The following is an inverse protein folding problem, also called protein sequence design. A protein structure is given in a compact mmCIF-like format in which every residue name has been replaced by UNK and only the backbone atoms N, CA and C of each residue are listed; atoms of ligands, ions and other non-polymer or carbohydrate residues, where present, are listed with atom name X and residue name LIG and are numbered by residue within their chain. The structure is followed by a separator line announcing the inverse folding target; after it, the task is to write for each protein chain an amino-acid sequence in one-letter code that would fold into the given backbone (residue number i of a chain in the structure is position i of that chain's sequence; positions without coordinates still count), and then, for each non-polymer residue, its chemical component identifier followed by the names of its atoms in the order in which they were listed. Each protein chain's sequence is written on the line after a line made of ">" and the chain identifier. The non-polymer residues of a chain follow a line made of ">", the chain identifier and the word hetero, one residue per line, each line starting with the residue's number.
data_IF_909155533324
#
_entry.id   IF_909155533324
#
_cell.length_a   1.000
_cell.length_b   1.000
_cell.length_c   1.000
_cell.angle_alpha   90.00
_cell.angle_beta   90.00
_cell.angle_gamma   90.00
#
_symmetry.space_group_name_H-M   'P 1'
#
loop_
_entity.id
_entity.type
_entity.pdbx_description
1 polymer ?
#
# COMPACT_ATOMS: atom_id res chain seq x y z
N UNK A 1 -24.03 -23.02 1.66
CA UNK A 1 -23.55 -22.05 0.87
C UNK A 1 -23.82 -20.68 2.05
N UNK A 2 -23.19 -20.31 2.26
CA UNK A 2 -23.60 -18.89 3.36
C UNK A 2 -22.77 -18.21 2.93
N UNK A 3 -23.29 -16.58 3.14
CA UNK A 3 -22.54 -15.49 2.41
C UNK A 3 -21.70 -14.81 2.98
N UNK A 4 -20.98 -14.36 2.43
CA UNK A 4 -19.45 -13.50 2.69
C UNK A 4 -19.91 -12.38 2.94
N UNK A 5 -19.69 -11.37 3.74
CA UNK A 5 -19.28 -10.28 4.06
C UNK A 5 -17.92 -9.70 3.63
N UNK A 6 -17.33 -8.92 2.93
CA UNK A 6 -16.58 -8.90 2.95
C UNK A 6 -16.03 -6.86 3.11
N UNK A 7 -15.86 -6.69 4.53
CA UNK A 7 -15.65 -5.61 5.48
C UNK A 7 -14.16 -6.10 6.38
N UNK A 8 -12.98 -6.23 5.12
CA UNK A 8 -11.52 -6.18 5.60
C UNK A 8 -11.14 -7.32 6.06
N UNK A 9 -10.91 -8.49 5.13
CA UNK A 9 -9.75 -9.60 4.90
C UNK A 9 -10.56 -11.11 5.40
N UNK A 10 -11.26 -11.72 5.16
CA UNK A 10 -11.94 -12.82 5.48
C UNK A 10 -13.29 -12.81 5.34
N UNK A 11 -14.10 -14.09 4.69
CA UNK A 11 -15.09 -14.05 4.51
C UNK A 11 -16.25 -14.37 5.67
N UNK A 12 -16.34 -13.44 6.36
CA UNK A 12 -17.15 -14.19 7.73
C UNK A 12 -18.17 -14.48 6.84
N UNK A 13 -18.71 -15.50 7.19
CA UNK A 13 -20.37 -16.54 7.04
C UNK A 13 -21.29 -15.53 7.81
N UNK A 14 -22.19 -14.84 7.32
CA UNK A 14 -23.39 -13.97 7.95
C UNK A 14 -24.09 -15.48 8.57
N UNK A 15 -24.70 -15.39 9.72
CA UNK A 15 -25.31 -16.19 10.24
C UNK A 15 -26.45 -15.92 10.70
N UNK A 16 -27.06 -17.27 10.92
CA UNK A 16 -28.86 -16.50 11.29
C UNK A 16 -28.79 -16.01 13.25
N UNK A 17 -29.23 -15.34 13.15
CA UNK A 17 -28.98 -13.89 14.46
C UNK A 17 -28.37 -13.05 14.51
N UNK A 18 -27.64 -13.42 13.43
CA UNK A 18 -26.48 -12.12 13.35
C UNK A 18 -27.33 -10.55 13.24
N UNK A 19 -26.92 -9.75 13.84
CA UNK A 19 -27.22 -8.19 13.50
C UNK A 19 -26.87 -7.35 12.30
N UNK A 20 -27.40 -6.51 11.68
CA UNK A 20 -27.01 -6.34 10.35
C UNK A 20 -27.58 -5.01 10.45
N UNK A 21 -26.62 -3.88 9.62
CA UNK A 21 -27.81 -2.93 8.58
C UNK A 21 -27.97 -3.12 7.32
N UNK A 22 -29.37 -2.75 7.33
CA UNK A 22 -29.43 -2.99 5.83
C UNK A 22 -29.63 -2.00 4.70
N UNK A 23 -29.11 -1.73 3.33
CA UNK A 23 -29.33 -0.22 2.88
C UNK A 23 -30.10 -0.20 2.47
N UNK A 24 -30.96 0.66 2.27
CA UNK A 24 -32.36 0.89 1.55
C UNK A 24 -31.97 1.96 0.35
N UNK A 25 -32.93 1.68 -0.20
CA UNK A 25 -32.60 2.62 -1.63
C UNK A 25 -33.55 3.78 -1.62
N UNK A 26 -34.86 3.56 -1.15
CA UNK A 26 -35.96 5.01 -1.07
C UNK A 26 -35.70 5.41 0.07
N UNK A 27 -34.75 5.22 1.22
CA UNK A 27 -34.88 6.00 2.14
C UNK A 27 -33.01 6.31 2.14
N UNK A 28 -32.14 5.97 1.01
CA UNK A 28 -30.65 6.33 1.40
C UNK A 28 -29.59 6.43 2.83
N UNK A 29 -30.39 5.27 3.41
CA UNK A 29 -30.15 5.40 4.72
C UNK A 29 -29.93 3.57 4.98
N UNK A 30 -29.54 3.26 6.38
CA UNK A 30 -28.69 2.36 6.45
C UNK A 30 -29.91 1.35 7.87
N UNK A 31 -30.37 0.49 7.81
CA UNK A 31 -31.84 0.52 8.49
C UNK A 31 -31.35 -1.47 9.29
N UNK A 32 -31.29 -0.67 10.71
CA UNK A 32 -30.80 -1.79 11.46
C UNK A 32 -32.15 -3.48 11.42
N UNK A 33 -31.70 -4.36 11.44
CA UNK A 33 -31.81 -5.72 11.06
C UNK A 33 -31.34 -7.04 11.94
N UNK A 34 -31.91 -7.54 11.47
CA UNK A 34 -31.25 -8.97 11.83
C UNK A 34 -31.29 -10.50 10.90
N UNK A 35 -30.26 -10.59 10.59
CA UNK A 35 -30.08 -12.41 9.77
C UNK A 35 -31.61 -13.33 10.35
N UNK A 36 -32.46 -13.06 9.58
CA UNK A 36 -33.55 -14.19 10.03
C UNK A 36 -33.44 -15.41 9.46
N UNK A 37 -33.18 -15.94 8.25
CA UNK A 37 -32.79 -17.18 8.00
C UNK A 37 -31.58 -16.99 6.54
N UNK A 38 -31.02 -18.09 6.44
CA UNK A 38 -30.33 -18.21 4.79
C UNK A 38 -30.80 -19.21 4.10
N UNK A 39 -31.51 -18.76 3.04
CA UNK A 39 -32.26 -19.89 2.30
C UNK A 39 -31.71 -21.17 1.41
N UNK A 40 -32.20 -22.18 1.71
CA UNK A 40 -31.11 -23.69 1.73
C UNK A 40 -31.43 -23.96 0.07
N UNK A 41 -32.95 -23.20 -0.28
CA UNK A 41 -33.42 -23.39 -1.60
C UNK A 41 -34.08 -22.24 -2.34
N UNK A 42 -34.15 -22.04 -3.46
CA UNK A 42 -34.78 -20.80 -4.55
C UNK A 42 -36.37 -20.91 -3.90
N UNK A 43 -36.25 -19.30 -3.15
CA UNK A 43 -37.83 -19.42 -2.88
C UNK A 43 -38.54 -18.11 -3.66
N UNK A 44 -40.10 -18.77 -4.54
CA UNK A 44 -40.92 -18.37 -5.93
C UNK A 44 -41.77 -17.21 -4.71
N UNK A 45 -41.46 -15.81 -5.08
CA UNK A 45 -42.28 -15.02 -4.35
C UNK A 45 -43.03 -14.79 -5.86
N UNK A 46 -44.16 -13.95 -5.67
CA UNK A 46 -45.29 -13.74 -6.69
C UNK A 46 -45.06 -13.23 -8.21
N UNK A 47 -43.79 -12.13 -7.96
CA UNK A 47 -43.53 -11.17 -8.61
C UNK A 47 -41.27 -11.44 -9.00
N UNK A 48 -40.86 -12.65 -8.05
CA UNK A 48 -39.36 -12.90 -8.01
C UNK A 48 -38.78 -13.90 -7.84
N UNK A 49 -37.99 -14.58 -8.02
CA UNK A 49 -36.82 -15.77 -7.74
C UNK A 49 -36.21 -14.80 -6.69
N UNK A 50 -36.06 -15.52 -5.69
CA UNK A 50 -34.88 -15.29 -4.80
C UNK A 50 -34.13 -16.31 -4.73
N UNK A 51 -32.72 -16.38 -5.54
CA UNK A 51 -31.91 -17.47 -5.50
C UNK A 51 -31.25 -18.51 -3.41
N UNK A 52 -31.23 -19.56 -4.32
CA UNK A 52 -30.65 -20.31 -2.84
C UNK A 52 -29.37 -19.40 -2.41
N UNK A 53 -29.31 -19.53 -1.05
CA UNK A 53 -28.22 -18.85 -0.28
C UNK A 53 -28.70 -17.03 -0.04
N UNK A 54 -29.61 -16.92 -0.49
CA UNK A 54 -29.66 -15.38 -0.19
C UNK A 54 -30.17 -15.40 1.24
N UNK A 55 -29.77 -14.33 2.11
CA UNK A 55 -29.64 -13.75 2.89
C UNK A 55 -31.51 -13.46 3.30
N UNK A 56 -32.58 -13.68 4.23
CA UNK A 56 -33.52 -13.58 4.95
C UNK A 56 -33.16 -12.08 6.21
N UNK A 57 -33.65 -11.23 5.99
CA UNK A 57 -33.46 -10.27 6.63
C UNK A 57 -34.47 -9.43 7.36
N UNK A 58 -34.96 -9.88 8.57
CA UNK A 58 -36.22 -8.89 9.43
C UNK A 58 -35.52 -7.76 9.85
N UNK A 59 -36.33 -6.78 9.15
CA UNK A 59 -35.73 -4.86 9.37
C UNK A 59 -37.56 -4.75 10.35
N UNK A 60 -37.39 -3.47 11.17
CA UNK A 60 -38.17 -3.01 11.50
C UNK A 60 -39.46 -2.55 10.98
N UNK A 61 -39.50 -2.51 9.79
CA UNK A 61 -40.46 -2.45 8.54
C UNK A 61 -41.23 -3.42 7.62
N UNK A 62 -40.48 -4.83 8.08
CA UNK A 62 -40.89 -5.71 7.25
C UNK A 62 -39.24 -6.88 6.83
N UNK A 63 -39.49 -7.85 6.23
CA UNK A 63 -39.06 -8.75 5.54
C UNK A 63 -37.86 -8.47 4.32
N UNK A 64 -36.65 -8.15 3.67
CA UNK A 64 -35.72 -8.05 2.53
C UNK A 64 -35.20 -9.40 2.54
N UNK A 65 -34.83 -9.87 1.17
CA UNK A 65 -34.23 -10.16 0.83
C UNK A 65 -33.16 -10.15 -0.09
N UNK A 66 -31.72 -10.51 0.52
CA UNK A 66 -30.71 -9.98 0.02
C UNK A 66 -29.59 -11.43 -0.74
N UNK A 67 -29.62 -10.85 -2.09
CA UNK A 67 -28.35 -12.34 -2.59
C UNK A 67 -27.33 -12.74 -2.41
N UNK A 68 -26.63 -13.35 -2.11
CA UNK A 68 -25.17 -13.93 -1.62
C UNK A 68 -24.24 -12.95 -2.25
N UNK A 69 -24.58 -12.80 -3.28
CA UNK A 69 -23.31 -12.00 -4.15
C UNK A 69 -23.37 -10.57 -3.87
N UNK A 70 -24.47 -9.90 -3.56
CA UNK A 70 -24.35 -8.18 -3.19
C UNK A 70 -25.02 -8.00 -1.73
N UNK A 71 -23.95 -9.10 -0.49
CA UNK A 71 -24.74 -9.12 0.84
C UNK A 71 -23.24 -7.98 1.12
N UNK A 72 -22.68 -7.91 0.43
CA UNK A 72 -21.41 -7.16 0.75
C UNK A 72 -21.42 -5.40 0.69
N UNK A 73 -22.42 -5.45 -0.54
CA UNK A 73 -22.75 -3.87 -1.15
C UNK A 73 -23.91 -3.31 0.04
N UNK A 74 -24.82 -4.11 0.23
CA UNK A 74 -26.07 -3.80 0.57
C UNK A 74 -26.32 -4.07 2.17
N UNK A 75 -25.48 -4.91 2.90
CA UNK A 75 -25.53 -5.29 4.51
C UNK A 75 -24.21 -5.19 5.25
N UNK A 76 -23.99 -4.58 6.20
CA UNK A 76 -23.02 -3.93 7.24
C UNK A 76 -23.09 -5.05 8.68
N UNK A 77 -22.01 -5.30 8.78
CA UNK A 77 -22.87 -6.05 10.28
C UNK A 77 -22.51 -5.10 11.75
N UNK A 78 -23.31 -5.48 12.13
CA UNK A 78 -23.75 -4.97 13.76
C UNK A 78 -23.27 -6.32 14.61
N UNK A 79 -22.18 -5.75 15.35
CA UNK A 79 -21.50 -6.50 16.15
C UNK A 79 -22.61 -6.87 17.54
N UNK A 80 -22.66 -8.17 17.92
CA UNK A 80 -24.11 -7.77 18.31
C UNK A 80 -23.48 -8.05 20.19
N UNK A 81 -24.52 -6.81 21.09
CA UNK A 81 -23.54 -6.41 22.49
C UNK A 81 -23.56 -7.82 23.41
N UNK A 82 -22.89 -8.80 24.12
CA UNK A 82 -22.78 -9.13 24.75
C UNK A 82 -23.67 -8.85 25.74
N UNK A 83 -24.84 -9.30 26.87
CA UNK A 83 -25.49 -9.19 27.95
C UNK A 83 -25.09 -9.84 28.81
N UNK A 84 -23.72 -9.54 29.39
CA UNK A 84 -23.42 -10.57 30.37
C UNK A 84 -23.97 -10.03 31.91
N UNK A 85 -25.31 -10.06 32.09
CA UNK A 85 -26.10 -9.78 33.24
C UNK A 85 -26.71 -11.22 34.00
N UNK A 86 -25.37 -11.93 34.67
CA UNK A 86 -25.89 -12.93 35.13
C UNK A 86 -26.27 -11.80 37.27
N UNK A 87 -27.78 -12.05 37.06
CA UNK A 87 -28.90 -11.89 38.02
C UNK A 87 -28.72 -12.94 39.09
N UNK A 88 -27.71 -12.45 39.95
CA UNK A 88 -27.58 -13.73 41.24
C UNK A 88 -28.80 -12.74 41.98
N UNK A 89 -29.39 -13.60 42.21
CA UNK A 89 -30.15 -13.20 43.56
C UNK A 89 -30.08 -14.02 44.66
N UNK A 90 -29.84 -12.76 45.53
CA UNK A 90 -29.73 -13.28 46.94
C UNK A 90 -30.48 -12.09 47.60
N UNK A 91 -30.80 -12.19 48.78
CA UNK A 91 -31.94 -11.37 49.58
C UNK A 91 -30.66 -10.29 50.27
N UNK A 92 -31.22 -8.96 50.92
CA UNK A 92 -31.39 -8.76 52.34
C UNK A 92 -31.46 -7.37 52.65
N UNK A 93 -32.88 -7.15 53.17
CA UNK A 93 -33.20 -6.17 53.86
C UNK A 93 -32.33 -4.94 54.48
N UNK A 94 -32.02 -3.89 54.15
CA UNK A 94 -32.76 -3.09 55.31
C UNK A 94 -31.96 -1.28 55.03
N UNK A 95 -33.23 -0.71 55.73
CA UNK A 95 -33.28 1.34 55.69
C UNK A 95 -31.79 2.13 55.50
N UNK A 96 -31.75 2.66 54.70
CA UNK A 96 -31.81 4.05 55.13
C UNK A 96 -31.42 5.56 54.22
N UNK A 97 -32.22 6.10 54.19
CA UNK A 97 -31.85 7.64 53.99
C UNK A 97 -30.44 8.39 53.54
N UNK A 98 -30.14 8.94 52.58
CA UNK A 98 -30.09 10.17 52.23
C UNK A 98 -30.07 10.78 50.66
N UNK A 99 -30.72 11.95 50.39
CA UNK A 99 -30.72 12.67 49.46
C UNK A 99 -29.27 13.35 49.21
N UNK A 100 -28.81 12.99 47.66
CA UNK A 100 -28.34 14.62 47.19
C UNK A 100 -28.26 14.51 45.41
N UNK A 101 -28.20 15.52 45.05
CA UNK A 101 -28.37 15.50 43.57
C UNK A 101 -26.96 15.31 42.94
N UNK A 102 -26.60 14.80 41.83
CA UNK A 102 -25.94 15.70 40.87
C UNK A 102 -25.69 14.68 39.31
N UNK A 103 -27.33 15.18 38.55
CA UNK A 103 -26.97 14.60 36.99
C UNK A 103 -25.64 14.76 36.26
N UNK A 104 -24.69 13.55 36.18
CA UNK A 104 -23.62 13.87 34.73
C UNK A 104 -23.99 12.83 34.09
N UNK A 105 -24.76 13.02 32.68
CA UNK A 105 -24.66 12.37 31.49
C UNK A 105 -23.41 11.63 31.10
N UNK A 106 -22.96 10.77 31.85
CA UNK A 106 -21.83 10.00 31.08
C UNK A 106 -22.20 8.76 30.07
N UNK A 107 -22.64 9.19 29.63
CA UNK A 107 -22.70 8.16 28.14
C UNK A 107 -21.73 7.07 27.74
N UNK A 108 -21.12 6.44 28.67
CA UNK A 108 -20.40 5.61 28.49
C UNK A 108 -20.33 4.81 27.26
N UNK A 109 -19.98 4.81 26.50
CA UNK A 109 -20.26 3.63 25.02
C UNK A 109 -19.49 3.05 25.33
N UNK A 110 -19.78 1.96 25.84
CA UNK A 110 -19.66 0.13 25.79
C UNK A 110 -18.71 -0.25 24.67
N UNK A 111 -18.20 -0.57 24.41
CA UNK A 111 -17.60 -0.90 22.60
C UNK A 111 -17.79 -2.03 22.32
N UNK A 112 -18.53 -2.96 21.83
CA UNK A 112 -18.23 -4.73 21.54
C UNK A 112 -17.20 -4.94 20.55
N UNK A 113 -16.71 -5.98 21.32
CA UNK A 113 -15.01 -6.88 20.27
C UNK A 113 -15.86 -7.21 19.30
N UNK A 114 -14.77 -6.29 18.55
CA UNK A 114 -14.84 -6.76 17.42
C UNK A 114 -13.95 -8.13 16.79
N UNK A 115 -14.39 -8.72 15.95
CA UNK A 115 -13.55 -9.72 15.40
C UNK A 115 -12.68 -9.60 14.25
N UNK A 116 -11.50 -9.35 14.95
CA UNK A 116 -10.61 -8.71 13.75
C UNK A 116 -10.34 -9.66 12.47
N UNK A 117 -10.56 -9.65 11.49
CA UNK A 117 -10.31 -10.60 10.28
C UNK A 117 -8.65 -10.39 10.24
N UNK A 118 -8.11 -11.89 9.95
CA UNK A 118 -7.17 -12.00 10.15
C UNK A 118 -6.43 -12.19 8.73
N UNK A 119 -5.47 -11.99 8.03
CA UNK A 119 -4.75 -11.66 6.58
C UNK A 119 -4.17 -12.79 6.42
N UNK A 120 -3.84 -13.41 5.50
CA UNK A 120 -3.34 -14.62 5.10
C UNK A 120 -1.77 -14.46 4.64
N UNK A 121 -0.69 -14.57 5.80
CA UNK A 121 0.69 -13.55 4.90
C UNK A 121 1.72 -14.83 4.49
N UNK A 122 1.97 -15.18 3.43
CA UNK A 122 2.97 -16.11 3.24
C UNK A 122 4.45 -15.33 3.12
N UNK A 123 5.54 -16.05 3.62
CA UNK A 123 6.84 -15.86 3.49
C UNK A 123 7.72 -17.05 2.68
N UNK A 124 7.89 -16.36 1.62
CA UNK A 124 8.80 -16.86 0.82
C UNK A 124 9.99 -17.32 0.67
N UNK A 125 10.70 -18.22 1.35
CA UNK A 125 11.89 -18.52 1.44
C UNK A 125 12.49 -19.41 0.57
N UNK A 126 13.77 -19.11 -0.11
CA UNK A 126 14.98 -18.73 0.70
C UNK A 126 15.28 -17.52 0.43
N UNK A 127 15.64 -16.67 1.57
CA UNK A 127 16.34 -14.94 1.29
C UNK A 127 17.44 -15.36 3.04
N UNK A 128 18.12 -14.58 2.64
CA UNK A 128 19.07 -14.23 3.99
C UNK A 128 18.23 -13.62 5.04
N UNK A 129 17.69 -12.65 4.85
CA UNK A 129 16.72 -12.22 5.49
C UNK A 129 15.60 -13.18 6.36
N UNK A 130 15.24 -14.67 5.69
CA UNK A 130 14.40 -15.66 6.28
C UNK A 130 14.50 -16.14 7.58
N UNK A 131 16.02 -16.49 8.13
CA UNK A 131 16.73 -16.99 9.38
C UNK A 131 17.30 -15.84 9.77
N UNK A 132 17.74 -14.62 9.38
CA UNK A 132 18.32 -13.73 10.12
C UNK A 132 16.85 -13.17 11.00
N UNK A 133 16.01 -12.83 10.35
CA UNK A 133 14.66 -11.57 10.75
C UNK A 133 13.86 -13.11 11.09
N UNK A 134 13.94 -14.16 11.33
CA UNK A 134 13.21 -15.40 12.08
C UNK A 134 12.28 -14.78 13.36
N UNK A 135 12.79 -13.75 14.21
CA UNK A 135 11.98 -13.26 15.74
C UNK A 135 11.11 -12.27 14.54
N UNK A 136 11.58 -11.64 14.21
CA UNK A 136 10.79 -10.86 13.83
C UNK A 136 9.04 -11.54 12.88
N UNK A 137 9.76 -12.14 12.29
CA UNK A 137 8.52 -12.79 11.39
C UNK A 137 7.55 -14.13 12.59
N UNK A 138 8.65 -14.62 13.71
CA UNK A 138 7.72 -14.94 15.08
C UNK A 138 6.64 -14.01 15.86
N UNK A 139 7.20 -12.66 16.35
CA UNK A 139 6.70 -11.67 16.12
C UNK A 139 5.14 -11.49 15.91
N UNK A 140 5.46 -11.17 14.42
CA UNK A 140 4.53 -10.96 13.44
C UNK A 140 3.14 -11.75 13.72
N UNK A 141 3.61 -13.46 13.64
CA UNK A 141 2.66 -14.08 14.03
C UNK A 141 1.80 -14.22 14.81
N UNK A 142 2.45 -13.76 16.16
CA UNK A 142 1.44 -13.53 17.36
C UNK A 142 0.24 -12.08 16.73
N UNK A 143 0.95 -11.15 15.92
CA UNK A 143 0.01 -10.18 15.61
C UNK A 143 -1.13 -10.76 15.12
N UNK A 144 -2.67 -10.68 15.58
CA UNK A 144 -3.68 -11.35 15.44
C UNK A 144 -4.39 -10.70 14.30
N UNK A 145 -3.98 -9.84 13.56
CA UNK A 145 -4.45 -9.10 12.00
C UNK A 145 -3.57 -10.25 11.17
N UNK A 146 -2.72 -10.76 11.24
CA UNK A 146 -2.17 -11.70 10.29
C UNK A 146 -2.02 -13.55 10.62
N UNK A 147 -2.75 -14.12 9.69
CA UNK A 147 -1.63 -15.71 9.55
C UNK A 147 -0.37 -15.64 8.85
N UNK A 148 0.25 -16.05 9.38
CA UNK A 148 1.95 -16.30 8.87
C UNK A 148 2.33 -17.18 8.74
N UNK A 149 2.37 -17.62 7.28
CA UNK A 149 2.94 -18.95 6.74
C UNK A 149 4.63 -18.83 6.24
N UNK A 150 5.74 -19.80 6.49
CA UNK A 150 6.61 -19.72 5.95
C UNK A 150 6.99 -20.93 4.74
N UNK A 151 7.14 -20.36 3.55
CA UNK A 151 7.06 -21.64 2.63
C UNK A 151 8.56 -21.97 1.89
N UNK A 152 9.17 -22.47 2.19
CA UNK A 152 10.20 -23.04 2.28
C UNK A 152 11.65 -22.69 3.33
N UNK A 153 12.76 -23.00 2.85
CA UNK A 153 14.20 -22.66 4.01
C UNK A 153 15.51 -22.85 2.86
N UNK A 154 16.20 -21.96 3.72
CA UNK A 154 17.65 -21.92 2.89
C UNK A 154 18.52 -23.13 3.05
N UNK A 155 19.22 -23.14 2.03
CA UNK A 155 20.05 -24.79 1.82
C UNK A 155 19.08 -25.88 1.43
N UNK A 156 18.12 -25.99 1.18
CA UNK A 156 17.37 -26.93 0.48
C UNK A 156 18.03 -26.76 -1.34
N UNK A 157 17.84 -28.07 -1.37
CA UNK A 157 18.17 -28.44 -2.88
C UNK A 157 17.77 -27.21 -3.97
N UNK A 158 16.46 -26.77 -3.63
CA UNK A 158 16.00 -25.69 -4.93
C UNK A 158 16.67 -24.44 -4.58
N UNK A 159 17.28 -23.74 -3.61
CA UNK A 159 18.13 -22.38 -2.78
C UNK A 159 19.28 -22.66 -4.02
N UNK A 160 19.04 -22.01 -5.29
CA UNK A 160 20.12 -22.05 -6.82
C UNK A 160 19.38 -21.30 -7.69
N UNK A 161 20.02 -20.31 -8.02
CA UNK A 161 19.28 -19.57 -9.79
C UNK A 161 18.82 -20.57 -10.80
N UNK A 162 18.01 -20.43 -11.11
CA UNK A 162 17.95 -21.31 -12.43
C UNK A 162 18.80 -21.04 -13.58
N UNK A 163 19.16 -22.07 -14.32
CA UNK A 163 20.28 -21.94 -15.38
C UNK A 163 20.46 -20.86 -16.43
N UNK A 164 19.37 -20.10 -16.43
CA UNK A 164 19.82 -18.73 -17.07
C UNK A 164 20.46 -17.99 -16.42
N UNK A 165 21.32 -18.18 -15.13
CA UNK A 165 21.82 -17.25 -14.43
C UNK A 165 23.07 -17.74 -14.36
N UNK A 166 23.90 -16.76 -14.38
CA UNK A 166 25.41 -16.73 -14.07
C UNK A 166 25.33 -18.03 -12.46
N UNK A 167 26.24 -19.01 -12.80
CA UNK A 167 26.09 -20.14 -11.89
C UNK A 167 24.92 -20.52 -11.59
N UNK A 168 23.48 -20.83 -12.11
CA UNK A 168 22.52 -21.05 -12.36
C UNK A 168 22.84 -22.62 -12.38
N UNK A 169 21.47 -23.27 -12.15
CA UNK A 169 21.36 -24.94 -11.30
C UNK A 169 19.92 -25.16 -12.70
N UNK A 170 20.11 -26.80 -12.75
CA UNK A 170 18.70 -27.36 -13.48
C UNK A 170 18.04 -27.75 -12.50
N UNK A 171 16.39 -28.20 -12.44
CA UNK A 171 15.89 -28.10 -11.25
C UNK A 171 16.03 -29.56 -10.33
N UNK A 172 15.98 -29.36 -8.99
CA UNK A 172 15.64 -28.19 -8.62
C UNK A 172 16.42 -27.07 -8.32
N UNK A 173 15.54 -25.54 -8.40
CA UNK A 173 16.04 -24.34 -8.62
C UNK A 173 14.96 -23.37 -8.17
N UNK A 174 15.11 -22.36 -8.02
CA UNK A 174 14.24 -21.11 -7.34
C UNK A 174 13.15 -21.16 -8.23
N UNK A 175 13.16 -21.33 -9.57
CA UNK A 175 12.39 -21.22 -10.28
C UNK A 175 10.84 -22.64 -10.62
N UNK A 176 11.36 -23.77 -10.73
CA UNK A 176 10.88 -25.22 -9.92
C UNK A 176 10.54 -25.26 -8.73
N UNK A 177 10.86 -24.20 -7.67
CA UNK A 177 10.03 -24.27 -6.82
C UNK A 177 9.26 -23.15 -6.91
N UNK A 178 9.15 -22.12 -7.96
CA UNK A 178 7.96 -21.06 -7.34
C UNK A 178 6.91 -21.54 -8.29
N UNK A 179 7.15 -22.70 -8.99
CA UNK A 179 6.10 -23.67 -9.92
C UNK A 179 5.33 -24.42 -9.50
N UNK A 180 6.47 -25.46 -8.50
CA UNK A 180 5.30 -26.27 -7.19
C UNK A 180 4.44 -24.89 -5.88
N UNK A 181 5.04 -23.87 -6.00
CA UNK A 181 3.98 -23.11 -5.16
C UNK A 181 2.76 -22.32 -5.63
N UNK A 182 3.06 -22.08 -7.51
CA UNK A 182 1.57 -21.81 -7.50
C UNK A 182 0.33 -23.06 -7.38
N UNK A 183 0.50 -23.80 -6.88
CA UNK A 183 0.05 -24.68 -6.94
C UNK A 183 -0.91 -24.73 -5.53
N UNK A 184 0.10 -24.01 -4.73
CA UNK A 184 -0.50 -24.21 -3.21
C UNK A 184 -1.52 -22.70 -2.83
N UNK A 185 -1.93 -22.68 -1.61
CA UNK A 185 -2.32 -21.04 -1.38
C UNK A 185 -1.52 -20.30 -1.44
N UNK A 186 -0.88 -19.15 -1.83
CA UNK A 186 -0.56 -18.29 -1.69
C UNK A 186 -0.84 -17.11 -0.38
N UNK A 187 -1.71 -17.32 0.07
CA UNK A 187 -2.55 -16.31 0.85
C UNK A 187 -2.64 -14.97 0.42
N UNK A 188 -3.01 -13.98 1.52
CA UNK A 188 -3.34 -12.89 0.51
C UNK A 188 -2.17 -11.67 0.18
N UNK A 189 -1.15 -12.21 1.03
CA UNK A 189 0.30 -10.92 1.19
C UNK A 189 1.39 -12.09 0.99
N UNK A 190 2.12 -11.60 -0.02
CA UNK A 190 3.53 -12.35 0.01
C UNK A 190 4.48 -11.19 0.52
N UNK A 191 5.80 -11.89 1.39
CA UNK A 191 6.51 -11.62 1.99
C UNK A 191 8.15 -12.14 1.15
N UNK A 192 8.43 -11.54 0.03
CA UNK A 192 9.80 -11.92 -0.56
C UNK A 192 11.65 -11.69 -0.49
N UNK A 193 12.25 -11.89 0.09
CA UNK A 193 13.52 -11.31 0.20
C UNK A 193 14.66 -11.57 -0.93
N UNK A 194 15.73 -10.88 -1.05
CA UNK A 194 16.71 -11.47 -2.26
C UNK A 194 16.52 -11.95 -3.43
N UNK A 195 16.59 -12.96 -3.25
CA UNK A 195 16.33 -14.05 -4.26
C UNK A 195 15.09 -14.87 -4.67
N UNK A 196 14.21 -14.29 -3.18
CA UNK A 196 12.66 -14.54 -3.70
C UNK A 196 12.25 -13.54 -4.60
N UNK A 197 12.36 -12.59 -4.25
CA UNK A 197 11.63 -11.52 -4.94
C UNK A 197 12.69 -11.12 -6.36
N UNK A 198 13.76 -11.54 -6.42
CA UNK A 198 14.57 -12.22 -7.38
C UNK A 198 13.81 -13.03 -8.60
N UNK A 199 14.03 -14.03 -8.33
CA UNK A 199 13.47 -15.58 -9.11
C UNK A 199 11.83 -15.68 -9.23
N UNK A 200 11.32 -15.53 -7.82
CA UNK A 200 9.89 -16.13 -7.86
C UNK A 200 9.08 -15.22 -7.78
N UNK A 201 9.31 -13.88 -7.50
CA UNK A 201 8.23 -13.46 -7.69
C UNK A 201 8.02 -13.02 -9.36
N UNK A 202 9.03 -12.52 -9.63
CA UNK A 202 8.96 -12.45 -11.37
C UNK A 202 8.39 -13.69 -12.15
N UNK A 203 8.63 -14.49 -11.44
CA UNK A 203 7.76 -16.10 -11.59
C UNK A 203 6.62 -16.03 -11.51
N UNK A 204 6.10 -15.43 -10.73
CA UNK A 204 4.32 -15.72 -9.87
C UNK A 204 3.73 -14.62 -11.00
N UNK A 205 4.47 -13.32 -11.06
CA UNK A 205 3.73 -12.37 -12.20
C UNK A 205 3.63 -12.87 -13.78
N UNK A 206 4.55 -13.58 -13.79
CA UNK A 206 4.85 -14.50 -15.29
C UNK A 206 3.26 -15.49 -15.39
N UNK A 207 3.40 -16.04 -14.42
CA UNK A 207 2.02 -17.22 -14.33
C UNK A 207 0.68 -16.75 -13.81
N UNK A 208 0.78 -15.59 -13.06
CA UNK A 208 -0.57 -15.39 -12.05
C UNK A 208 -0.87 -14.04 -12.98
N UNK A 209 -0.05 -13.48 -13.28
CA UNK A 209 -0.38 -12.25 -13.88
C UNK A 209 -0.78 -11.07 -12.65
N UNK A 210 -1.93 -10.43 -13.19
CA UNK A 210 -2.77 -9.44 -12.10
C UNK A 210 -3.16 -10.45 -10.98
N UNK A 211 -2.96 -11.43 -10.80
CA UNK A 211 -3.91 -12.65 -9.61
C UNK A 211 -2.87 -12.65 -8.43
N UNK A 212 -1.97 -12.18 -8.90
CA UNK A 212 -0.66 -12.49 -7.45
C UNK A 212 -1.06 -11.71 -6.72
N UNK A 213 -0.82 -12.34 -5.57
CA UNK A 213 -1.29 -11.02 -4.22
C UNK A 213 0.08 -10.13 -3.86
N UNK A 214 -0.37 -8.74 -3.07
CA UNK A 214 0.86 -8.10 -2.98
C UNK A 214 1.42 -8.40 -2.30
N UNK A 215 2.78 -7.65 -2.54
CA UNK A 215 4.40 -8.37 -2.15
C UNK A 215 4.42 -7.11 -1.42
N UNK A 216 5.60 -7.51 0.10
CA UNK A 216 6.49 -6.71 0.06
C UNK A 216 8.31 -7.91 -0.17
N UNK A 217 8.65 -6.52 -0.97
CA UNK A 217 10.19 -7.21 -1.53
C UNK A 217 10.98 -6.71 -0.48
N UNK A 218 11.82 -7.33 -0.05
CA UNK A 218 12.94 -6.39 1.16
C UNK A 218 14.46 -7.31 -0.17
N UNK A 219 14.84 -6.02 -0.32
CA UNK A 219 16.07 -5.92 -0.67
C UNK A 219 16.23 -7.27 -2.41
N UNK A 220 15.00 -7.04 -2.61
CA UNK A 220 14.16 -7.97 -3.60
C UNK A 220 14.84 -7.38 -5.09
N UNK A 221 15.26 -7.58 -5.83
CA UNK A 221 15.85 -7.33 -7.28
C UNK A 221 15.03 -7.54 -8.27
N UNK A 222 13.13 -7.66 -8.21
CA UNK A 222 12.74 -7.44 -9.16
C UNK A 222 12.26 -6.35 -10.34
N UNK A 223 13.31 -5.59 -9.34
CA UNK A 223 13.94 -3.64 -10.47
C UNK A 223 15.38 -4.02 -10.92
N UNK A 224 16.41 -4.92 -11.12
CA UNK A 224 17.48 -4.79 -11.25
C UNK A 224 17.67 -5.73 -12.81
N UNK A 225 17.92 -4.07 -13.30
CA UNK A 225 18.00 -4.24 -15.46
C UNK A 225 18.90 -5.04 -15.91
N UNK A 226 20.34 -5.54 -14.54
CA UNK A 226 21.33 -6.22 -15.41
C UNK A 226 21.37 -8.05 -15.14
N UNK A 227 20.30 -8.21 -15.49
CA UNK A 227 19.71 -9.99 -15.23
C UNK A 227 20.20 -10.93 -16.52
N UNK A 228 20.94 -12.15 -16.39
CA UNK A 228 20.90 -13.39 -17.01
C UNK A 228 19.30 -13.43 -16.89
N UNK A 229 18.54 -13.72 -18.02
CA UNK A 229 17.28 -14.35 -17.68
C UNK A 229 16.02 -13.93 -18.71
N UNK A 230 14.74 -14.34 -18.98
CA UNK A 230 13.44 -13.51 -18.82
C UNK A 230 13.51 -11.92 -18.89
N UNK A 231 12.79 -11.61 -19.45
CA UNK A 231 12.36 -9.90 -19.29
C UNK A 231 11.29 -10.01 -18.30
N UNK A 232 11.14 -9.23 -16.78
CA UNK A 232 10.69 -9.34 -15.68
C UNK A 232 9.07 -8.59 -15.70
N UNK A 233 8.23 -9.28 -16.43
CA UNK A 233 6.66 -8.65 -17.16
C UNK A 233 6.16 -8.54 -15.63
N UNK A 234 6.49 -7.33 -15.07
CA UNK A 234 5.65 -6.81 -14.29
C UNK A 234 4.08 -6.50 -14.15
N UNK A 235 3.20 -6.96 -13.84
CA UNK A 235 1.98 -6.71 -13.81
C UNK A 235 1.73 -4.90 -13.52
N UNK A 236 1.18 -4.36 -14.59
CA UNK A 236 0.21 -3.23 -14.32
C UNK A 236 -0.52 -2.88 -13.26
N UNK A 237 -1.16 -4.08 -12.62
CA UNK A 237 -2.12 -3.98 -11.65
C UNK A 237 -1.21 -4.44 -10.42
N UNK A 238 -0.08 -4.72 -9.95
CA UNK A 238 0.91 -5.73 -9.47
C UNK A 238 0.76 -4.49 -8.59
N UNK A 239 -0.12 -4.75 -6.68
CA UNK A 239 0.61 -4.02 -5.76
C UNK A 239 1.55 -4.31 -5.06
N UNK A 240 2.96 -3.68 -4.66
CA UNK A 240 3.81 -3.89 -4.59
C UNK A 240 4.55 -2.98 -3.30
N UNK A 241 5.10 -3.11 -2.07
CA UNK A 241 5.95 -2.25 -1.68
C UNK A 241 7.40 -2.95 -1.16
N UNK A 242 8.78 -2.00 -1.84
CA UNK A 242 9.85 -2.68 -1.81
C UNK A 242 10.62 -2.05 -0.74
N UNK A 243 11.32 -2.60 -0.16
CA UNK A 243 12.27 -2.28 1.21
C UNK A 243 13.71 -2.11 0.84
N UNK A 244 14.42 -0.91 0.54
CA UNK A 244 15.63 -0.94 0.14
C UNK A 244 16.76 -0.57 0.87
N UNK A 245 17.87 -0.74 1.25
CA UNK A 245 18.87 -0.56 1.90
C UNK A 245 20.11 0.13 1.34
N UNK A 246 20.49 1.62 2.27
CA UNK A 246 21.51 2.76 1.30
C UNK A 246 22.05 1.60 1.64
N UNK A 247 22.47 0.75 2.33
CA UNK A 247 24.40 -0.75 2.66
C UNK A 247 24.18 -1.14 2.01
N UNK A 248 23.28 -1.76 1.07
CA UNK A 248 22.72 -3.09 0.76
C UNK A 248 23.90 -2.86 -0.15
N UNK A 249 24.90 -3.84 -0.09
CA UNK A 249 26.05 -4.32 -0.67
C UNK A 249 25.60 -4.44 -2.54
N UNK A 250 24.54 -5.40 -2.90
CA UNK A 250 24.18 -5.32 -4.51
C UNK A 250 23.87 -3.36 -5.15
N UNK A 251 23.64 -2.62 -4.42
CA UNK A 251 24.43 -1.53 -5.20
C UNK A 251 25.36 -1.22 -5.67
N UNK A 252 26.19 -2.25 -5.45
CA UNK A 252 27.83 -1.38 -5.50
C UNK A 252 28.26 -0.52 -5.78
N UNK A 253 28.60 0.04 -6.28
CA UNK A 253 29.21 1.41 -6.61
C UNK A 253 28.00 2.85 -6.80
N UNK A 254 26.64 2.60 -7.08
CA UNK A 254 25.78 3.63 -7.59
C UNK A 254 25.30 4.39 -6.29
N UNK A 255 25.06 5.71 -6.58
CA UNK A 255 25.24 6.50 -5.22
C UNK A 255 23.35 5.98 -4.91
N UNK A 256 22.76 6.16 -3.67
CA UNK A 256 21.18 6.21 -3.24
C UNK A 256 20.61 6.74 -4.47
N UNK A 257 20.75 7.79 -5.05
CA UNK A 257 19.87 8.28 -5.99
C UNK A 257 19.69 7.87 -7.13
N UNK A 258 21.07 7.05 -7.58
CA UNK A 258 21.29 6.26 -8.44
C UNK A 258 20.09 5.14 -8.72
N UNK A 259 20.69 4.19 -7.31
CA UNK A 259 19.76 3.28 -6.80
C UNK A 259 18.61 3.48 -6.61
N UNK A 260 17.90 4.14 -6.47
CA UNK A 260 16.54 4.34 -6.52
C UNK A 260 15.87 4.33 -7.48
N UNK A 261 16.88 5.93 -8.26
CA UNK A 261 16.15 6.07 -9.82
C UNK A 261 15.89 4.90 -10.77
N UNK A 262 17.28 3.73 -10.58
CA UNK A 262 17.09 2.52 -11.08
C UNK A 262 15.96 1.44 -10.50
N UNK A 263 15.50 1.65 -9.60
CA UNK A 263 14.75 0.97 -8.82
C UNK A 263 13.43 1.31 -9.60
N UNK A 264 12.86 2.77 -9.68
CA UNK A 264 12.17 3.49 -9.83
C UNK A 264 11.60 2.74 -11.67
N UNK A 265 13.00 2.69 -12.54
CA UNK A 265 12.70 2.64 -13.77
C UNK A 265 12.31 1.34 -14.61
N UNK A 266 12.04 0.47 -13.06
CA UNK A 266 12.06 -0.95 -13.37
C UNK A 266 10.17 -1.18 -13.38
N UNK A 267 9.37 -0.17 -12.53
CA UNK A 267 8.14 -0.33 -12.49
C UNK A 267 7.37 0.23 -13.70
N UNK A 268 6.58 -0.51 -13.96
CA UNK A 268 5.86 -0.03 -15.55
C UNK A 268 5.36 1.41 -15.30
N UNK A 269 5.41 1.97 -16.39
CA UNK A 269 5.10 3.62 -16.23
C UNK A 269 3.53 3.80 -16.21
N UNK A 270 2.81 2.41 -16.19
CA UNK A 270 1.10 2.51 -15.86
C UNK A 270 1.19 1.45 -14.68
N UNK A 271 1.74 1.43 -13.81
CA UNK A 271 1.36 1.03 -12.35
C UNK A 271 1.23 2.23 -11.55
N UNK A 272 0.10 2.04 -10.70
CA UNK A 272 -0.11 3.11 -9.93
C UNK A 272 -0.13 2.84 -8.68
N UNK A 273 0.51 1.31 -8.42
CA UNK A 273 0.60 1.01 -7.29
C UNK A 273 1.79 0.30 -6.48
N UNK A 274 2.51 1.02 -6.64
CA UNK A 274 4.25 0.80 -6.53
C UNK A 274 4.78 1.75 -5.40
N UNK A 275 5.36 1.31 -4.17
CA UNK A 275 6.09 2.31 -3.21
C UNK A 275 7.19 1.27 -2.93
N UNK A 276 8.51 2.65 -2.89
CA UNK A 276 10.02 2.07 -2.48
C UNK A 276 9.94 2.81 -0.89
N UNK A 277 10.33 2.49 0.09
CA UNK A 277 10.94 2.38 1.18
C UNK A 277 12.50 2.55 1.11
N UNK A 278 13.10 3.65 1.17
CA UNK A 278 14.71 3.48 0.86
C UNK A 278 14.93 4.02 2.30
N UNK A 279 15.45 2.92 3.04
CA UNK A 279 16.62 3.68 4.34
C UNK A 279 18.07 3.77 4.12
N UNK A 280 18.70 4.68 4.66
CA UNK A 280 19.84 5.01 4.45
C UNK A 280 20.68 4.36 5.18
N UNK A 281 20.87 3.59 6.31
CA UNK A 281 21.33 2.75 7.31
C UNK A 281 21.15 1.45 7.41
N UNK A 282 20.07 1.17 6.45
CA UNK A 282 19.79 -0.51 6.10
C UNK A 282 21.08 -1.24 5.48
N UNK A 283 21.17 -1.89 6.13
CA UNK A 283 22.11 -3.27 5.15
C UNK A 283 21.20 -4.21 4.28
N UNK A 284 21.94 -5.02 3.62
CA UNK A 284 21.02 -6.00 2.46
C UNK A 284 20.70 -6.95 3.33
N UNK A 285 20.23 -7.58 4.56
CA UNK A 285 20.02 -7.84 5.63
C UNK A 285 19.78 -6.95 6.55
N UNK A 286 18.06 -6.52 6.35
CA UNK A 286 17.52 -5.72 7.19
C UNK A 286 18.00 -5.76 8.86
N UNK A 287 18.19 -4.39 9.62
CA UNK A 287 18.43 -4.88 10.80
C UNK A 287 16.73 -5.39 11.66
N UNK A 288 17.15 -6.35 12.46
CA UNK A 288 15.85 -6.35 13.29
C UNK A 288 14.65 -5.37 13.76
N UNK A 289 15.72 -4.20 14.48
CA UNK A 289 14.96 -3.23 14.87
C UNK A 289 14.02 -2.17 14.02
N UNK A 290 14.69 -1.95 12.70
CA UNK A 290 14.33 -1.41 11.50
C UNK A 290 13.06 -2.54 10.92
N UNK A 291 13.25 -3.57 10.45
CA UNK A 291 12.31 -4.43 10.08
C UNK A 291 10.66 -4.67 11.07
N UNK A 292 11.33 -4.77 12.14
CA UNK A 292 10.34 -5.13 13.56
C UNK A 292 9.87 -3.61 13.32
N UNK A 293 9.82 -2.75 13.24
CA UNK A 293 8.97 -1.40 13.21
C UNK A 293 8.36 -1.13 12.11
N UNK A 294 8.55 -1.54 10.90
CA UNK A 294 7.78 -0.96 9.74
C UNK A 294 6.89 -2.39 9.32
N UNK A 295 7.31 -3.87 9.48
CA UNK A 295 6.83 -4.73 8.71
C UNK A 295 5.02 -5.01 8.82
N UNK A 296 4.47 -4.73 9.76
CA UNK A 296 3.29 -4.87 10.35
C UNK A 296 2.44 -3.58 9.28
N UNK A 297 3.31 -2.66 9.49
CA UNK A 297 2.74 -1.59 9.05
C UNK A 297 2.72 -1.94 7.16
N UNK A 298 3.60 -2.17 6.83
CA UNK A 298 3.84 -2.35 5.06
C UNK A 298 2.58 -3.20 4.66
N UNK A 299 2.56 -4.02 5.47
CA UNK A 299 1.61 -5.28 5.41
C UNK A 299 0.16 -4.77 5.08
N UNK A 300 -0.01 -3.89 6.51
CA UNK A 300 -1.58 -3.14 6.11
C UNK A 300 -1.44 -2.02 5.32
N UNK A 301 -0.86 -1.45 4.77
CA UNK A 301 -0.98 -0.67 3.43
C UNK A 301 -0.72 -1.62 2.04
N UNK A 302 -0.35 -2.81 2.01
CA UNK A 302 -0.67 -3.30 0.75
C UNK A 302 -1.76 -3.55 0.51
N UNK A 303 -3.06 -4.24 1.72
CA UNK A 303 -3.95 -4.85 2.02
C UNK A 303 -5.04 -3.57 1.49
N UNK A 304 -4.41 -2.08 2.34
CA UNK A 304 -5.37 -1.07 1.96
C UNK A 304 -5.36 -0.49 0.86
N UNK A 305 -4.22 -0.68 -0.03
CA UNK A 305 -4.00 -0.09 -1.49
C UNK A 305 -4.61 -1.16 -2.25
N UNK A 306 -4.08 -2.52 -1.98
CA UNK A 306 -5.21 -3.19 -2.89
C UNK A 306 -7.01 -2.90 -2.54
N UNK A 307 -7.61 -2.83 -1.69
CA UNK A 307 -9.12 -2.66 -1.48
C UNK A 307 -8.96 -1.47 -2.06
N UNK A 308 -8.55 -0.09 -2.22
CA UNK A 308 -8.87 1.29 -2.68
C UNK A 308 -8.47 1.31 -3.72
N UNK A 309 -7.42 0.73 -4.38
CA UNK A 309 -7.29 1.05 -5.69
C UNK A 309 -6.42 2.14 -5.36
N UNK A 310 -6.04 3.05 -4.46
CA UNK A 310 -5.52 4.82 -4.40
C UNK A 310 -3.91 4.37 -3.34
N UNK A 311 -3.09 4.88 -3.09
CA UNK A 311 -2.15 5.30 -1.95
C UNK A 311 -2.30 5.32 -0.60
N UNK A 312 -2.26 3.94 0.45
CA UNK A 312 -2.64 4.67 1.50
C UNK A 312 -2.28 5.62 2.48
N UNK A 313 -2.23 7.00 2.33
CA UNK A 313 -1.01 7.87 2.97
C UNK A 313 -1.29 7.64 4.10
N UNK A 314 -2.45 7.24 5.53
CA UNK A 314 -2.50 7.07 6.67
C UNK A 314 -1.14 6.38 6.73
N UNK A 315 -1.49 5.05 6.57
CA UNK A 315 -0.46 3.92 6.93
C UNK A 315 1.16 4.34 6.16
N UNK A 316 1.43 5.11 4.94
CA UNK A 316 2.48 5.76 4.63
C UNK A 316 2.95 7.11 6.20
N UNK A 317 2.80 7.64 6.44
CA UNK A 317 2.27 8.33 7.82
C UNK A 317 2.73 7.95 8.63
N UNK A 318 1.91 6.36 9.06
CA UNK A 318 2.47 5.71 10.44
C UNK A 318 3.56 4.87 10.80
N UNK A 319 4.14 4.58 8.99
CA UNK A 319 5.37 4.21 8.95
C UNK A 319 6.09 5.05 9.07
N UNK A 320 6.34 6.28 8.70
CA UNK A 320 7.25 7.60 8.56
C UNK A 320 7.63 7.82 10.59
N UNK A 321 6.50 7.87 10.83
CA UNK A 321 6.49 8.47 12.31
C UNK A 321 7.04 7.36 12.87
N UNK A 322 6.95 6.16 12.90
CA UNK A 322 7.43 4.87 13.42
C UNK A 322 8.98 5.18 13.34
N UNK A 323 9.26 5.48 12.00
CA UNK A 323 10.62 5.34 11.59
C UNK A 323 11.71 6.47 12.09
N UNK A 324 10.88 8.01 12.43
CA UNK A 324 11.52 8.90 13.22
C UNK A 324 11.43 9.02 14.86
N UNK A 325 10.48 8.13 14.87
CA UNK A 325 10.31 7.88 16.53
C UNK A 325 11.42 6.95 17.15
N UNK A 326 12.20 6.22 16.27
CA UNK A 326 13.48 5.61 16.31
C UNK A 326 14.32 6.54 16.48
N UNK A 327 14.29 8.05 16.03
CA UNK A 327 15.76 8.80 15.99
C UNK A 327 16.69 8.20 14.76
N UNK A 328 16.68 6.97 14.75
CA UNK A 328 18.11 6.12 14.08
C UNK A 328 18.22 5.86 12.31
N UNK A 329 16.86 6.21 11.92
CA UNK A 329 16.98 5.82 10.36
C UNK A 329 16.50 7.21 9.76
N UNK A 330 17.04 7.19 8.36
CA UNK A 330 16.57 7.85 7.78
C UNK A 330 16.13 7.91 6.27
N UNK A 331 15.78 8.56 5.26
CA UNK A 331 15.48 8.43 3.93
C UNK A 331 14.62 9.21 2.78
N UNK A 332 14.07 8.05 2.32
CA UNK A 332 13.01 8.46 1.65
C UNK A 332 11.56 7.54 1.39
N UNK A 333 10.58 7.55 1.11
CA UNK A 333 9.60 6.82 1.13
C UNK A 333 8.98 7.70 -0.29
N UNK A 334 8.90 6.75 -2.00
CA UNK A 334 8.48 6.98 -2.94
C UNK A 334 7.09 6.32 -3.01
N UNK A 335 6.52 6.69 -3.41
CA UNK A 335 4.75 5.88 -4.37
C UNK A 335 4.60 6.65 -5.33
N UNK A 336 3.51 5.61 -6.22
CA UNK A 336 2.96 6.01 -7.38
C UNK A 336 2.29 6.84 -7.07
N UNK A 337 1.41 7.99 -7.49
CA UNK A 337 0.41 8.32 -6.53
C UNK A 337 -0.65 8.60 -7.50
N UNK A 338 -0.51 8.18 -9.45
CA UNK A 338 -0.95 7.61 -10.20
C UNK A 338 0.07 7.02 -11.26
N UNK A 339 -0.96 6.04 -12.22
CA UNK A 339 -0.03 5.69 -13.38
C UNK A 339 1.48 6.84 -14.14
N UNK A 340 2.48 6.72 -13.50
CA UNK A 340 3.76 7.19 -13.92
C UNK A 340 3.84 8.19 -12.95
N UNK A 341 3.14 8.84 -11.97
CA UNK A 341 3.25 10.07 -11.25
C UNK A 341 4.21 9.28 -10.28
N UNK A 342 5.06 9.83 -9.49
CA UNK A 342 5.93 9.39 -8.11
C UNK A 342 5.58 10.52 -7.18
N UNK A 343 5.18 9.92 -6.07
CA UNK A 343 5.27 11.13 -4.96
C UNK A 343 6.99 11.00 -3.94
N UNK A 344 7.14 11.81 -3.32
CA UNK A 344 8.38 11.58 -2.64
C UNK A 344 8.26 12.10 -0.99
N UNK A 345 8.49 11.30 -0.42
CA UNK A 345 8.17 12.12 1.20
C UNK A 345 9.55 11.83 1.94
N UNK A 346 10.57 12.38 1.61
CA UNK A 346 11.56 12.23 3.19
C UNK A 346 11.35 12.27 4.31
N UNK A 347 12.25 11.55 5.07
CA UNK A 347 12.65 11.67 6.65
C UNK A 347 13.34 11.35 6.84
N UNK A 348 13.57 11.39 8.43
CA UNK A 348 14.94 11.77 9.55
C UNK A 348 15.53 12.79 9.09
N UNK A 349 16.47 13.04 10.27
CA UNK A 349 17.50 14.24 10.41
C UNK A 349 18.50 14.80 9.02
N UNK A 350 18.56 13.44 8.35
CA UNK A 350 19.77 13.78 7.54
C UNK A 350 18.91 14.91 6.29
N UNK A 351 17.76 14.69 6.21
CA UNK A 351 17.07 15.42 4.98
C UNK A 351 17.51 16.90 5.30
N UNK A 352 17.94 17.38 5.93
CA UNK A 352 17.91 19.28 6.82
C UNK A 352 19.18 19.50 6.02
N UNK A 353 20.36 18.64 5.92
CA UNK A 353 21.61 19.10 5.31
C UNK A 353 21.62 18.74 3.66
N UNK A 354 21.46 18.28 2.78
CA UNK A 354 21.29 18.69 1.60
C UNK A 354 20.40 19.72 0.37
N UNK A 355 19.20 19.73 1.41
CA UNK A 355 18.56 21.20 0.66
C UNK A 355 19.17 22.45 0.82
N UNK A 356 19.97 22.45 2.23
CA UNK A 356 21.00 23.40 2.52
C UNK A 356 22.36 23.72 1.54
N UNK A 357 22.67 22.84 0.86
CA UNK A 357 23.66 23.15 -0.02
C UNK A 357 22.98 23.41 -1.37
N UNK A 358 22.12 22.79 -1.77
CA UNK A 358 21.69 23.21 -3.00
C UNK A 358 21.51 24.82 -3.21
N UNK A 359 21.25 25.98 -2.00
CA UNK A 359 21.61 27.30 -1.82
C UNK A 359 22.84 27.92 -1.63
N UNK A 360 23.42 27.41 -1.42
CA UNK A 360 25.24 27.78 -1.42
C UNK A 360 25.60 27.82 -2.44
N UNK A 361 25.76 26.65 -3.25
CA UNK A 361 26.48 26.79 -4.68
C UNK A 361 26.01 27.63 -5.77
N UNK A 362 24.99 28.68 -5.95
CA UNK A 362 24.67 29.93 -7.10
C UNK A 362 25.31 31.25 -6.70
N UNK A 363 26.10 31.50 -6.13
CA UNK A 363 27.40 32.32 -5.92
C UNK A 363 28.01 32.44 -5.66
N UNK A 364 28.82 31.84 -6.91
CA UNK A 364 30.40 32.12 -6.82
C UNK A 364 31.08 31.65 -8.58
N UNK A 365 30.52 32.46 -9.32
CA UNK A 365 31.41 32.15 -10.80
C UNK A 365 31.47 33.18 -11.40
N UNK A 366 32.51 34.43 -11.04
CA UNK A 366 32.49 35.27 -11.29
C UNK A 366 33.65 35.94 -11.09
N UNK A 367 35.10 35.56 -11.23
CA UNK A 367 36.10 36.02 -12.08
C UNK A 367 37.38 35.12 -12.22
N UNK A 368 37.89 35.79 -13.61
CA UNK A 368 39.23 36.00 -13.46
C UNK A 368 40.33 34.74 -13.95
N UNK A 369 39.96 34.76 -15.41
CA UNK A 369 41.63 34.37 -16.41
C UNK A 369 42.61 34.52 -15.86
N UNK A 370 43.86 33.83 -15.75
CA UNK A 370 45.02 34.38 -16.00
C UNK A 370 46.23 32.85 -16.32
N UNK A 371 47.05 32.84 -17.82
CA UNK A 371 48.33 32.26 -17.91
C UNK A 371 49.07 32.11 -16.49
N UNK A 372 49.99 31.64 -16.33
CA UNK A 372 51.45 31.12 -16.71
C UNK A 372 51.97 29.92 -16.36
N UNK A 373 52.58 29.05 -16.81
CA UNK A 373 54.15 28.15 -16.93
C UNK A 373 54.78 28.61 -15.92
N UNK A 374 54.96 27.96 -14.73
CA UNK A 374 56.14 26.53 -14.57
C UNK A 374 56.50 25.79 -13.42
N UNK A 375 57.24 25.12 -13.91
CA UNK A 375 57.38 23.79 -12.99
C UNK A 375 58.23 24.10 -11.44
N UNK A 376 57.98 22.63 -10.71
CA UNK A 376 59.18 22.28 -9.92
C UNK A 376 59.08 22.07 -8.38
N UNK A 377 58.91 21.19 -7.36
CA UNK A 377 59.47 20.83 -6.55
C UNK A 377 59.19 21.59 -5.41
N UNK A 378 58.67 20.53 -4.14
CA UNK A 378 59.51 20.24 -2.72
C UNK A 378 59.37 21.11 -1.24
N UNK A 379 59.22 20.02 -0.80
CA UNK A 379 59.81 20.29 0.65
C UNK A 379 58.63 21.28 1.84
N UNK A 380 58.24 20.70 2.55
CA UNK A 380 58.44 20.82 4.13
C UNK A 380 57.93 21.75 5.10
N UNK A 381 57.56 21.21 6.16
CA UNK A 381 57.26 21.70 7.58
C UNK A 381 56.06 22.46 8.04
N UNK A 382 55.89 22.20 8.87
CA UNK A 382 55.50 22.67 10.28
C UNK A 382 55.40 23.87 10.69
N UNK A 383 53.67 24.68 11.10
CA UNK A 383 54.11 24.61 12.61
C UNK A 383 52.93 25.89 13.00
N UNK A 384 52.24 25.13 14.17
CA UNK A 384 51.69 25.77 14.91
C UNK A 384 51.57 27.23 14.85
N UNK A 385 50.64 28.43 15.28
CA UNK A 385 50.62 29.47 16.21
C UNK A 385 48.95 30.12 16.23
N UNK A 386 48.71 29.69 17.59
CA UNK A 386 47.35 30.18 17.97
C UNK A 386 47.61 31.58 18.19
N UNK A 387 46.45 32.27 18.16
CA UNK A 387 46.19 33.91 18.87
C UNK A 387 45.14 34.43 17.85
N UNK A 388 43.99 34.97 18.10
CA UNK A 388 43.16 35.74 19.41
C UNK A 388 42.16 36.63 18.52
N UNK A 389 41.14 36.45 19.45
CA UNK A 389 39.65 37.59 19.33
C UNK A 389 40.34 38.91 19.28
N UNK A 390 39.45 39.47 18.95
CA UNK A 390 38.77 41.09 18.75
C UNK A 390 37.80 41.46 18.13
N UNK A 391 37.28 42.16 19.18
CA UNK A 391 36.13 42.84 18.82
C UNK A 391 35.83 43.95 18.09
N UNK A 392 35.45 44.79 17.38
CA UNK A 392 34.78 45.80 17.24
C UNK A 392 33.50 46.31 16.70
N UNK A 393 32.62 46.68 16.76
CA UNK A 393 32.01 48.27 16.91
C UNK A 393 31.49 48.41 15.05
N UNK A 394 30.39 48.51 15.37
CA UNK A 394 28.74 49.55 14.40
C UNK A 394 29.47 50.54 14.57
N UNK A 395 29.32 51.71 13.48
CA UNK A 395 28.95 52.53 13.62
C UNK A 395 27.74 52.87 12.59
N UNK A 396 26.05 53.27 12.87
CA UNK A 396 25.17 53.95 12.26
C UNK A 396 25.73 54.88 11.61
N UNK A 397 25.13 54.92 10.31
CA UNK A 397 25.10 56.67 9.19
C UNK A 397 23.78 56.11 8.30
N UNK A 398 22.71 57.18 7.52
CA UNK A 398 21.46 57.60 7.72
C UNK A 398 21.09 57.30 6.00
N UNK A 399 20.00 56.96 5.62
CA UNK A 399 19.26 57.99 4.53
C UNK A 399 19.90 57.54 3.14
N UNK A 400 19.56 56.88 2.41
CA UNK A 400 19.13 57.29 0.85
C UNK A 400 17.93 56.65 -0.19
N UNK A 401 17.00 56.96 -0.09
CA UNK A 401 16.33 56.77 -1.31
C UNK A 401 17.11 56.57 -2.21
N UNK A 402 16.81 55.24 -2.84
CA UNK A 402 17.29 55.08 -3.70
C UNK A 402 16.25 53.61 -4.19
N UNK A 403 16.56 54.12 -5.77
CA UNK A 403 15.08 53.34 -7.16
C UNK A 403 15.26 52.02 -6.74
N UNK A 404 14.58 51.57 -6.53
CA UNK A 404 14.58 49.74 -6.93
C UNK A 404 15.06 49.20 -8.32
N UNK A 405 16.52 49.03 -7.86
CA UNK A 405 17.34 48.25 -8.64
C UNK A 405 17.12 47.09 -9.96
N UNK A 406 17.39 46.79 -10.74
CA UNK A 406 17.53 45.84 -11.53
C UNK A 406 17.30 44.62 -10.81
N UNK A 407 18.13 44.24 -9.56
CA UNK A 407 17.75 43.09 -8.95
C UNK A 407 16.06 42.90 -8.32
N UNK A 408 15.03 43.35 -8.50
CA UNK A 408 14.08 43.67 -8.20
C UNK A 408 13.29 43.16 -8.77
N UNK A 409 13.30 43.58 -9.75
CA UNK A 409 12.66 42.94 -11.48
C UNK A 409 13.01 41.70 -11.47
N UNK A 410 14.22 41.49 -11.23
CA UNK A 410 14.89 40.18 -11.86
C UNK A 410 14.41 38.94 -10.63
N UNK A 411 13.98 39.61 -9.54
CA UNK A 411 13.41 38.86 -8.12
C UNK A 411 11.70 38.58 -8.60
N UNK A 412 10.88 39.37 -8.79
CA UNK A 412 9.61 39.29 -10.05
C UNK A 412 9.36 38.59 -10.56
N UNK A 413 10.15 38.62 -11.76
CA UNK A 413 10.67 37.65 -13.20
C UNK A 413 10.34 36.17 -12.72
N UNK A 414 11.64 36.04 -11.89
CA UNK A 414 11.91 34.88 -11.26
C UNK A 414 10.44 34.21 -10.40
N UNK A 415 9.51 35.08 -9.37
CA UNK A 415 8.36 34.35 -8.64
C UNK A 415 7.74 34.39 -10.01
N UNK A 416 7.54 34.89 -11.14
CA UNK A 416 6.34 34.98 -12.17
C UNK A 416 6.39 33.67 -13.01
N UNK A 417 7.63 33.43 -13.17
CA UNK A 417 7.82 32.14 -14.09
C UNK A 417 7.52 31.07 -13.20
N UNK A 418 8.06 31.25 -11.87
CA UNK A 418 7.55 30.04 -10.69
C UNK A 418 6.05 29.61 -10.75
N UNK A 419 5.21 30.37 -10.56
CA UNK A 419 3.93 30.84 -11.05
C UNK A 419 3.52 30.08 -12.00
N UNK A 420 3.76 30.72 -13.25
CA UNK A 420 3.42 30.19 -14.30
C UNK A 420 3.66 28.38 -14.54
N UNK A 421 4.89 27.86 -14.16
CA UNK A 421 5.31 26.85 -13.86
C UNK A 421 4.58 25.57 -13.41
N UNK A 422 3.99 26.45 -12.48
CA UNK A 422 3.16 25.76 -11.03
C UNK A 422 2.02 25.66 -11.84
N UNK A 423 1.53 26.52 -12.78
CA UNK A 423 -0.04 26.36 -13.37
C UNK A 423 0.46 26.10 -14.75
N UNK A 424 0.97 25.38 -15.11
CA UNK A 424 0.93 24.54 -16.77
C UNK A 424 1.11 23.05 -15.77
N UNK A 425 1.83 22.95 -14.59
CA UNK A 425 1.83 21.39 -13.98
C UNK A 425 0.55 21.00 -13.89
N UNK A 426 -0.48 22.40 -13.10
CA UNK A 426 -1.81 21.81 -12.81
C UNK A 426 -2.76 21.50 -13.70
N UNK A 427 -2.50 22.34 -14.65
CA UNK A 427 -3.35 21.82 -16.11
C UNK A 427 -2.81 20.72 -16.94
N UNK A 428 -2.05 20.60 -16.79
CA UNK A 428 -1.17 19.01 -16.77
C UNK A 428 -2.00 17.87 -16.01
N UNK A 429 -2.30 17.84 -14.64
CA UNK A 429 -2.86 17.42 -14.11
C UNK A 429 -4.04 16.96 -14.06
N UNK A 430 -4.69 18.16 -14.36
CA UNK A 430 -6.21 18.09 -14.66
C UNK A 430 -6.41 17.78 -16.36
N UNK A 431 -5.88 17.86 -17.23
CA UNK A 431 -5.75 16.84 -18.23
C UNK A 431 -5.50 15.74 -18.03
N UNK A 432 -4.45 15.10 -17.25
CA UNK A 432 -4.84 13.41 -17.16
C UNK A 432 -5.66 12.68 -16.12
N UNK A 433 -6.48 13.83 -15.46
CA UNK A 433 -7.66 13.09 -14.97
C UNK A 433 -8.88 12.87 -15.74
N UNK A 434 -9.11 13.82 -16.83
CA UNK A 434 -10.08 13.73 -17.64
C UNK A 434 -9.69 13.11 -19.01
N UNK A 435 -8.59 12.93 -19.31
CA UNK A 435 -8.03 11.65 -19.91
C UNK A 435 -8.65 10.24 -19.61
N UNK A 436 -8.32 10.31 -18.28
CA UNK A 436 -9.05 9.04 -17.55
C UNK A 436 -10.46 9.12 -17.06
N UNK A 437 -10.87 9.72 -17.08
CA UNK A 437 -12.26 10.05 -17.03
C UNK A 437 -13.08 9.08 -18.41
N UNK A 438 -12.54 10.31 -19.46
CA UNK A 438 -13.14 9.96 -20.96
C UNK A 438 -12.54 8.25 -20.86
N UNK A 439 -11.22 7.21 -20.60
CA UNK A 439 -11.04 5.84 -20.50
C UNK A 439 -11.93 5.01 -19.91
N UNK A 440 -12.04 5.92 -19.02
CA UNK A 440 -13.28 4.78 -18.05
C UNK A 440 -14.84 4.98 -19.12
N UNK A 441 -15.18 6.15 -19.52
CA UNK A 441 -16.62 6.47 -20.36
C UNK A 441 -16.46 5.20 -21.63
N UNK A 442 -15.21 5.13 -22.04
CA UNK A 442 -15.49 4.31 -23.22
C UNK A 442 -15.32 2.72 -23.09
N UNK A 443 -14.93 2.46 -22.00
CA UNK A 443 -15.09 0.74 -21.44
C UNK A 443 -16.27 0.68 -21.12
N UNK A 444 -17.63 1.92 -20.29
CA UNK A 444 -18.82 1.46 -20.00
C UNK A 444 -19.37 1.29 -20.86
N UNK A 445 -19.28 2.40 -22.25
CA UNK A 445 -20.10 2.18 -23.61
C UNK A 445 -19.54 0.87 -24.39
N UNK A 446 -18.77 0.60 -23.97
CA UNK A 446 -18.07 -1.34 -24.67
C UNK A 446 -19.13 -2.12 -24.18
N UNK A 447 -19.26 -2.09 -22.39
CA UNK A 447 -19.80 -3.15 -21.83
C UNK A 447 -21.33 -3.19 -22.49
N UNK A 448 -21.77 -1.49 -22.30
CA UNK A 448 -23.02 -1.77 -22.46
C UNK A 448 -23.54 -2.10 -23.96
N UNK A 449 -22.83 -2.24 -24.95
CA UNK A 449 -22.60 -2.54 -26.56
C UNK A 449 -22.90 -4.18 -26.04
N UNK A 450 -21.55 -4.24 -25.58
CA UNK A 450 -21.42 -5.96 -25.30
C UNK A 450 -22.86 -6.50 -25.01
N UNK A 451 -23.77 -6.06 -24.28
CA UNK A 451 -24.47 -6.62 -23.37
C UNK A 451 -25.77 -6.03 -24.59
N UNK A 452 -26.52 -5.22 -24.78
CA UNK A 452 -26.89 -5.19 -26.11
C UNK A 452 -27.10 -5.92 -27.08
N UNK A 453 -26.18 -6.12 -27.30
CA UNK A 453 -25.39 -7.46 -28.60
C UNK A 453 -26.30 -8.18 -27.99
N UNK A 454 -25.84 -9.30 -26.51
CA UNK A 454 -26.08 -9.96 -26.14
C UNK A 454 -27.78 -10.35 -25.98
N UNK A 455 -28.61 -9.83 -25.91
CA UNK A 455 -30.10 -9.02 -25.72
C UNK A 455 -30.53 -9.59 -26.99
N UNK A 456 -30.19 -8.79 -28.15
CA UNK A 456 -30.09 -8.96 -29.77
C UNK A 456 -30.01 -10.16 -29.94
N UNK A 457 -28.98 -11.06 -29.79
CA UNK A 457 -29.08 -12.77 -30.15
C UNK A 457 -29.81 -13.47 -29.35
N UNK A 458 -29.87 -12.98 -28.37
CA UNK A 458 -31.50 -13.77 -27.58
C UNK A 458 -32.57 -13.73 -28.30
N UNK A 459 -32.67 -12.52 -28.47
CA UNK A 459 -34.17 -12.74 -29.15
C UNK A 459 -33.97 -13.08 -30.53
N UNK A 460 -33.07 -12.99 -31.08
CA UNK A 460 -33.00 -14.06 -32.48
C UNK A 460 -33.22 -15.35 -32.82
N UNK A 461 -33.12 -16.25 -31.05
CA UNK A 461 -33.15 -17.50 -30.88
C UNK A 461 -34.31 -17.88 -30.58
N UNK A 462 -35.14 -16.84 -30.73
CA UNK A 462 -37.19 -17.23 -30.76
C UNK A 462 -37.65 -17.25 -31.88
N UNK A 463 -37.63 -18.01 -32.88
CA UNK A 463 -39.21 -18.82 -32.13
C UNK A 463 -38.47 -20.57 -33.45
N UNK A 464 -38.52 -21.19 -32.94
CA UNK A 464 -38.78 -22.36 -33.34
C UNK A 464 -39.68 -23.70 -32.44
N UNK A 465 -39.93 -22.92 -31.30
CA UNK A 465 -40.44 -23.84 -30.43
C UNK A 465 -42.41 -23.62 -30.84
N UNK A 466 -42.97 -23.01 -30.97
CA UNK A 466 -44.22 -22.45 -31.48
C UNK A 466 -44.69 -23.38 -32.77
N UNK A 467 -43.83 -24.01 -33.52
CA UNK A 467 -44.58 -24.95 -34.56
C UNK A 467 -44.65 -26.52 -34.34
N UNK A 468 -44.51 -27.32 -32.64
CA UNK A 468 -44.02 -28.34 -32.48
C UNK A 468 -45.68 -28.48 -31.93
N UNK A 469 -46.25 -27.60 -31.10
CA UNK A 469 -48.04 -28.08 -30.65
C UNK A 469 -49.26 -27.88 -31.60
N UNK A 470 -48.84 -27.88 -32.58
CA UNK A 470 -49.91 -27.68 -33.51
C UNK A 470 -50.38 -28.46 -34.03
N UNK A 471 -49.66 -30.16 -33.92
CA UNK A 471 -49.73 -31.19 -35.02
C UNK A 471 -50.17 -32.34 -33.56
N UNK A 472 -50.68 -32.50 -32.39
CA UNK A 472 -51.02 -33.66 -32.05
C UNK A 472 -52.58 -33.50 -31.10
#
# INVERSE_FOLDING_TARGET
>A
MACAEAAGGGVRLLQKGDQVLAWSNSGKTWLGGCVDDILEEPLLLPDQIVPKGALKIRLARGLKFVPAPRAQELLKFVAAVSNNNHHNSSNNNNSSNSNNNNNHNGTTRSGAPQVLVVASVVVVAPGAGTGANCKIYEELKQDERFNLKVLGKKGAPYDRYPECWEKGSSPPNLESFAGELVSQDLGELLILGSRGGQVVLPYFWRVLGSKTPPAVVINGGCAMKARPGPATNWPVSAVTFRLLGGQDFFRGKASPAEYVASAKQCVPPENGSTAILFVSEMQHVPQASLLGAVLSLLLMALLSWKASGSPPKAQFQSILSRLEGEGCWSGRLLFTAAAGLWEEIPFGSAVQADDNNKNNNKSNSNNSNSNRHFSNSNSNSNSNISNSSNSSKNPSKPGSDTAAGPAEAASQARQQAAQQASKAEALEVELAIKEQELLQLRLDLAEARAEEQRLQDLAEVRPLGAQVLAGR
#
